data_IF_816152549402
#
_entry.id   IF_816152549402
#
_cell.length_a   1.000
_cell.length_b   1.000
_cell.length_c   1.000
_cell.angle_alpha   90.00
_cell.angle_beta   90.00
_cell.angle_gamma   90.00
#
_symmetry.space_group_name_H-M   'P 1'
#
loop_
_entity.id
_entity.type
_entity.pdbx_description
1 polymer ?
#
# COMPACT_ATOMS: atom_id res chain seq x y z
N UNK A 1 -2.20 9.41 -23.08
CA UNK A 1 -2.88 10.69 -22.32
C UNK A 1 -1.97 9.30 -20.75
N UNK A 2 -1.36 10.08 -19.81
CA UNK A 2 -1.04 9.43 -18.46
C UNK A 2 -1.75 9.60 -17.53
N UNK A 3 -2.09 8.44 -16.87
CA UNK A 3 -3.00 8.00 -15.55
C UNK A 3 -2.31 8.21 -14.84
N UNK A 4 -2.86 9.12 -13.82
CA UNK A 4 -2.73 10.19 -12.61
C UNK A 4 -2.93 8.63 -11.40
N UNK A 5 -1.86 8.58 -10.62
CA UNK A 5 -1.82 7.11 -9.66
C UNK A 5 -1.54 7.83 -8.34
N UNK A 6 -2.09 8.08 -7.29
CA UNK A 6 -1.87 8.15 -5.88
C UNK A 6 -1.27 6.67 -5.07
N UNK A 7 0.01 6.82 -4.46
CA UNK A 7 0.55 5.80 -4.04
C UNK A 7 0.82 6.11 -2.60
N UNK A 8 -0.15 5.34 -1.60
CA UNK A 8 0.16 4.94 -0.58
C UNK A 8 1.04 4.47 0.10
N UNK A 9 1.89 4.53 1.34
CA UNK A 9 3.05 3.97 1.44
C UNK A 9 3.58 4.43 2.71
N UNK A 10 3.94 4.20 3.70
CA UNK A 10 5.59 4.65 4.71
C UNK A 10 6.62 5.76 4.06
N UNK A 11 6.40 6.84 4.62
CA UNK A 11 7.59 7.69 3.83
C UNK A 11 9.41 6.93 4.04
N UNK A 12 9.73 6.34 4.94
CA UNK A 12 10.60 5.35 4.57
C UNK A 12 10.28 3.77 5.06
N UNK A 13 10.81 2.90 3.74
CA UNK A 13 10.62 1.47 4.10
C UNK A 13 12.17 0.53 4.61
N UNK A 14 12.59 -0.12 5.19
CA UNK A 14 13.55 -1.00 5.17
C UNK A 14 14.17 -1.15 3.69
N UNK A 15 15.55 -1.25 3.81
CA UNK A 15 16.40 -1.40 2.65
C UNK A 15 16.39 -2.42 2.10
N UNK A 16 15.60 -3.89 2.64
CA UNK A 16 15.44 -5.29 1.57
C UNK A 16 14.05 -5.03 0.96
N UNK A 17 13.23 -3.90 1.36
CA UNK A 17 12.17 -2.99 0.34
C UNK A 17 12.45 -2.17 -1.11
N UNK A 18 13.16 -1.62 -0.64
CA UNK A 18 13.67 -0.53 -1.69
C UNK A 18 13.90 -1.05 -2.63
N UNK A 19 14.71 -1.51 -3.66
CA UNK A 19 14.85 -2.43 -4.85
C UNK A 19 13.46 -2.53 -5.16
N UNK A 20 13.15 -3.05 -4.71
CA UNK A 20 11.66 -4.03 -5.34
C UNK A 20 10.88 -2.85 -5.29
N UNK A 21 10.09 -1.58 -4.74
CA UNK A 21 10.18 -0.85 -4.60
C UNK A 21 10.10 -0.11 -5.83
N UNK A 22 11.39 0.10 -6.21
CA UNK A 22 12.01 1.31 -6.99
C UNK A 22 11.71 0.67 -8.45
N UNK A 23 11.70 -1.31 -8.86
CA UNK A 23 11.36 -1.90 -9.75
C UNK A 23 9.52 -2.12 -9.89
N UNK A 24 9.07 -2.14 -9.05
CA UNK A 24 8.08 -1.35 -8.94
C UNK A 24 6.93 -0.10 -9.86
N UNK A 25 7.64 0.97 -8.90
CA UNK A 25 7.82 2.00 -9.50
C UNK A 25 8.38 2.38 -11.33
N UNK A 26 9.05 1.68 -11.53
CA UNK A 26 9.74 1.70 -12.81
C UNK A 26 8.83 0.66 -13.89
N UNK A 27 8.10 -0.13 -13.14
CA UNK A 27 7.23 -1.42 -14.31
C UNK A 27 5.79 -0.22 -14.32
N UNK A 28 5.53 0.12 -13.26
CA UNK A 28 4.06 1.25 -13.30
C UNK A 28 4.40 2.46 -14.29
N UNK A 29 5.38 3.24 -14.39
CA UNK A 29 6.14 4.07 -15.03
C UNK A 29 5.90 3.91 -16.31
N UNK A 30 6.51 2.76 -16.68
CA UNK A 30 6.57 2.05 -18.34
C UNK A 30 5.18 1.68 -19.32
N UNK A 31 4.08 1.63 -18.25
CA UNK A 31 2.90 1.35 -18.41
C UNK A 31 1.68 2.69 -18.49
N UNK A 32 2.45 3.82 -18.13
CA UNK A 32 2.18 5.18 -18.73
C UNK A 32 1.16 5.74 -17.35
N UNK A 33 1.66 5.34 -16.44
CA UNK A 33 1.05 5.66 -15.12
C UNK A 33 2.13 7.32 -14.46
N UNK A 34 1.47 7.73 -13.73
CA UNK A 34 2.44 8.65 -13.25
C UNK A 34 1.73 8.71 -11.89
N UNK A 35 3.07 8.28 -10.94
CA UNK A 35 2.80 8.15 -9.53
C UNK A 35 2.91 9.05 -8.78
N UNK A 36 1.56 9.77 -7.81
CA UNK A 36 1.58 10.58 -7.07
C UNK A 36 1.83 10.22 -5.98
N UNK A 37 2.66 11.20 -4.63
CA UNK A 37 2.58 10.98 -2.97
C UNK A 37 3.31 12.15 -2.88
N UNK A 38 2.33 13.06 -1.39
CA UNK A 38 2.57 14.12 -0.89
C UNK A 38 4.29 13.49 0.16
N UNK A 39 4.76 14.66 0.01
CA UNK A 39 6.24 14.93 0.98
C UNK A 39 7.38 14.41 -0.24
N UNK A 40 7.06 13.67 -1.42
CA UNK A 40 7.86 13.20 -2.31
C UNK A 40 7.92 14.17 -3.45
N UNK A 41 7.14 14.56 -4.05
CA UNK A 41 6.76 15.31 -4.90
C UNK A 41 5.94 16.82 -5.32
N UNK A 42 5.45 16.60 -3.84
CA UNK A 42 4.78 17.87 -4.11
C UNK A 42 4.51 18.29 -2.52
N UNK A 43 5.22 19.62 -2.20
CA UNK A 43 5.40 20.39 -0.77
C UNK A 43 4.15 21.29 -0.72
N UNK A 44 3.54 21.70 0.58
CA UNK A 44 2.94 22.29 0.83
C UNK A 44 3.05 22.73 2.04
N UNK A 45 2.78 24.45 2.27
CA UNK A 45 2.58 25.08 3.69
C UNK A 45 1.24 24.44 4.16
N UNK A 46 0.30 24.07 4.28
CA UNK A 46 -1.13 23.92 4.40
C UNK A 46 -0.53 22.39 5.26
N UNK A 47 -1.51 22.55 6.18
CA UNK A 47 -1.93 20.87 6.80
C UNK A 47 -1.63 19.58 6.06
N UNK A 48 -0.94 18.81 6.79
CA UNK A 48 -0.43 17.23 5.42
C UNK A 48 -2.02 16.74 4.78
N UNK A 49 -2.92 16.87 5.77
CA UNK A 49 -3.79 16.26 5.80
C UNK A 49 -4.59 17.01 4.29
N UNK A 50 -5.05 18.14 4.29
CA UNK A 50 -4.99 19.30 3.11
C UNK A 50 -4.43 18.52 2.05
N UNK A 51 -3.18 18.55 1.89
CA UNK A 51 -2.53 18.12 0.65
C UNK A 51 -2.67 16.75 0.04
N UNK A 52 -2.80 15.83 0.92
CA UNK A 52 -3.34 14.53 0.64
C UNK A 52 -4.80 14.60 -0.33
N UNK A 53 -5.44 15.06 0.19
CA UNK A 53 -7.01 15.13 -0.28
C UNK A 53 -7.12 16.28 -1.24
N UNK A 54 -6.29 17.09 -1.79
CA UNK A 54 -6.30 17.79 -2.93
C UNK A 54 -5.38 16.83 -3.97
N UNK A 55 -4.25 16.31 -3.40
CA UNK A 55 -3.44 15.09 -4.53
C UNK A 55 -4.44 14.11 -5.06
N UNK A 56 -5.16 13.26 -3.84
CA UNK A 56 -5.70 12.36 -4.27
C UNK A 56 -7.31 12.77 -5.00
N UNK A 57 -7.79 14.28 -5.49
CA UNK A 57 -8.74 14.59 -6.30
C UNK A 57 -8.75 14.75 -7.43
N UNK A 58 -6.50 14.79 -7.78
CA UNK A 58 -6.52 15.08 -9.10
C UNK A 58 -5.93 12.96 -9.73
N UNK A 59 -6.08 12.47 -8.27
CA UNK A 59 -5.51 10.91 -9.29
C UNK A 59 -6.91 10.18 -9.39
N UNK A 60 -6.48 9.25 -10.57
CA UNK A 60 -7.66 8.58 -11.48
C UNK A 60 -7.83 7.06 -10.28
N UNK A 61 -6.99 6.62 -9.71
CA UNK A 61 -6.51 5.44 -9.39
C UNK A 61 -5.64 5.34 -7.80
N UNK A 62 -5.59 4.40 -6.98
CA UNK A 62 -4.71 4.43 -5.97
C UNK A 62 -4.30 3.09 -5.50
N UNK A 63 -3.15 2.49 -5.62
CA UNK A 63 -2.01 1.67 -4.84
C UNK A 63 -2.02 2.29 -3.61
N UNK A 64 -2.05 1.45 -2.71
CA UNK A 64 -1.53 1.29 -1.25
C UNK A 64 -1.08 0.10 -0.92
N UNK A 65 0.12 0.09 -0.60
CA UNK A 65 1.31 -0.79 -0.20
C UNK A 65 1.46 -0.53 1.09
N UNK A 66 1.04 -1.26 2.26
CA UNK A 66 1.55 -2.24 3.56
C UNK A 66 2.66 -3.01 3.56
N UNK A 67 3.35 -2.25 3.59
CA UNK A 67 4.76 -2.72 4.32
C UNK A 67 5.31 -2.31 6.00
N UNK A 68 6.13 -3.65 6.19
CA UNK A 68 6.33 -3.24 8.06
C UNK A 68 6.53 -1.89 8.18
N UNK A 69 6.12 -1.47 8.93
CA UNK A 69 6.56 -0.18 9.91
C UNK A 69 6.79 -0.14 11.23
N UNK A 70 5.86 -1.14 11.94
CA UNK A 70 6.45 -1.63 13.51
C UNK A 70 5.95 -2.89 13.81
N UNK A 71 7.03 -3.57 14.10
CA UNK A 71 6.96 -4.87 14.50
C UNK A 71 6.30 -5.24 16.56
N UNK A 72 5.90 -5.49 16.63
CA UNK A 72 5.70 -6.18 18.06
C UNK A 72 5.70 -7.27 18.53
N UNK A 73 6.51 -7.70 19.12
CA UNK A 73 7.28 -9.17 19.67
C UNK A 73 6.58 -9.03 21.21
N UNK A 74 5.65 -9.88 21.24
CA UNK A 74 5.60 -10.86 22.86
C UNK A 74 5.49 -12.02 23.11
N UNK A 75 6.07 -12.26 24.17
CA UNK A 75 6.35 -13.46 24.71
C UNK A 75 5.44 -13.59 25.73
N UNK A 76 4.83 -14.41 25.69
CA UNK A 76 4.08 -15.01 26.99
C UNK A 76 4.45 -16.87 27.48
N UNK A 77 5.40 -16.20 29.20
CA UNK A 77 5.60 -17.46 29.85
C UNK A 77 4.41 -17.58 30.57
N UNK A 78 4.09 -18.98 30.63
CA UNK A 78 3.43 -19.60 32.01
C UNK A 78 4.71 -20.49 32.19
N UNK A 79 4.37 -20.67 33.55
CA UNK A 79 5.37 -21.03 34.44
C UNK A 79 5.04 -22.19 33.87
N UNK A 80 6.17 -23.36 33.12
CA UNK A 80 6.56 -24.33 32.70
C UNK A 80 5.31 -25.00 31.51
N UNK A 81 4.78 -24.00 30.40
CA UNK A 81 4.42 -24.80 29.23
C UNK A 81 5.24 -23.48 28.27
N UNK A 82 4.77 -24.46 27.14
CA UNK A 82 6.12 -23.52 25.83
C UNK A 82 5.32 -22.27 25.57
N UNK A 83 6.70 -21.15 25.57
CA UNK A 83 6.83 -19.90 24.99
C UNK A 83 5.88 -19.58 23.90
N UNK A 84 5.36 -19.26 23.73
CA UNK A 84 4.23 -18.49 22.54
C UNK A 84 4.35 -17.23 22.24
N UNK A 85 5.73 -16.97 21.44
CA UNK A 85 6.01 -15.93 20.75
C UNK A 85 4.67 -15.31 19.91
N UNK A 86 4.26 -14.15 20.33
CA UNK A 86 3.22 -13.38 19.16
C UNK A 86 3.94 -12.66 18.57
N UNK A 87 3.92 -12.04 17.23
CA UNK A 87 4.49 -11.73 16.74
C UNK A 87 2.92 -10.75 15.92
N UNK A 88 3.21 -9.32 15.81
CA UNK A 88 2.17 -8.21 14.76
C UNK A 88 3.32 -7.26 14.27
N UNK A 89 2.39 -7.85 12.87
CA UNK A 89 3.34 -6.80 11.76
C UNK A 89 2.28 -5.49 11.81
N UNK A 90 2.68 -4.17 12.02
CA UNK A 90 1.81 -2.80 11.47
C UNK A 90 2.47 -2.50 10.60
N UNK A 91 1.38 -1.74 9.63
CA UNK A 91 1.57 -0.81 8.66
C UNK A 91 1.36 0.60 9.00
N UNK A 92 1.86 1.48 8.36
CA UNK A 92 1.82 2.79 8.61
C UNK A 92 -0.16 3.08 8.96
N UNK A 93 0.14 4.37 9.81
CA UNK A 93 -1.31 4.96 9.89
C UNK A 93 -1.92 5.38 8.63
N UNK A 94 -1.03 6.18 8.23
CA UNK A 94 -1.20 6.71 6.86
C UNK A 94 -1.73 5.58 6.07
N UNK A 95 -1.61 4.37 5.76
CA UNK A 95 -2.36 3.64 4.69
C UNK A 95 -3.72 3.59 4.66
N UNK A 96 -4.16 3.77 6.15
CA UNK A 96 -5.76 3.84 6.89
C UNK A 96 -6.38 4.59 6.24
N UNK A 97 -5.66 5.97 6.60
CA UNK A 97 -6.08 7.50 6.04
C UNK A 97 -6.54 7.61 4.63
N UNK A 98 -5.12 7.33 3.85
CA UNK A 98 -5.07 7.65 2.73
C UNK A 98 -5.83 6.90 1.49
N UNK A 99 -5.99 5.13 1.79
CA UNK A 99 -7.53 4.39 1.27
C UNK A 99 -8.67 4.83 1.52
N UNK A 100 -8.94 5.30 2.89
CA UNK A 100 -9.93 5.69 3.37
C UNK A 100 -10.57 6.89 2.24
N UNK A 101 -9.83 7.57 2.42
CA UNK A 101 -9.96 8.97 1.02
C UNK A 101 -10.14 8.56 -0.66
N UNK A 102 -9.40 7.76 -0.66
CA UNK A 102 -9.52 6.67 -2.32
C UNK A 102 -10.83 6.34 -2.33
N UNK A 103 -10.99 5.28 -1.25
CA UNK A 103 -12.37 4.42 -1.45
C UNK A 103 -13.81 5.97 -1.11
N UNK A 104 -13.63 6.83 -0.26
CA UNK A 104 -14.70 8.15 -0.85
C UNK A 104 -14.70 8.62 -1.82
N UNK A 105 -13.35 8.80 -2.28
CA UNK A 105 -13.80 9.71 -3.97
C UNK A 105 -14.17 8.69 -4.91
N UNK A 106 -14.18 7.50 -4.71
CA UNK A 106 -14.93 6.44 -5.57
C UNK A 106 -14.08 6.37 -6.97
N UNK A 107 -12.56 5.88 -6.45
CA UNK A 107 -11.35 5.62 -7.62
C UNK A 107 -10.96 4.63 -7.36
N UNK A 108 -10.25 3.60 -8.71
CA UNK A 108 -10.69 2.37 -8.16
C UNK A 108 -8.93 1.98 -7.31
N UNK A 109 -9.11 1.21 -6.12
CA UNK A 109 -7.98 1.12 -5.25
C UNK A 109 -7.27 -0.02 -5.59
N UNK A 110 -6.03 -0.50 -5.73
CA UNK A 110 -5.43 -1.89 -5.25
C UNK A 110 -4.71 -2.08 -3.96
N UNK A 111 -5.21 -2.99 -3.48
CA UNK A 111 -4.38 -2.85 -1.79
C UNK A 111 -3.35 -4.14 -1.62
N UNK A 112 -2.01 -3.68 -1.58
CA UNK A 112 -1.20 -4.79 -1.28
C UNK A 112 -0.52 -5.20 0.00
N UNK A 113 -0.99 -5.72 1.49
CA UNK A 113 0.03 -6.38 2.10
C UNK A 113 0.86 -7.10 2.37
N UNK A 114 2.12 -6.55 3.00
CA UNK A 114 3.70 -7.67 2.95
C UNK A 114 2.75 -8.91 3.82
N UNK A 115 3.43 -9.77 3.62
CA UNK A 115 3.11 -11.07 4.68
C UNK A 115 3.29 -11.03 6.14
N UNK A 116 2.27 -10.92 6.65
CA UNK A 116 2.34 -10.91 7.99
C UNK A 116 1.89 -8.90 8.20
N UNK A 117 1.18 -8.29 7.40
CA UNK A 117 0.89 -7.16 7.88
C UNK A 117 -0.58 -7.54 7.98
N UNK A 118 -1.31 -6.77 8.72
CA UNK A 118 -2.99 -6.96 8.77
C UNK A 118 -3.48 -5.39 9.67
N UNK A 119 -4.16 -5.78 9.50
CA UNK A 119 -5.33 -4.15 9.88
C UNK A 119 -6.32 -3.61 9.20
N UNK A 120 -7.51 -3.16 9.38
CA UNK A 120 -8.00 -2.23 8.64
C UNK A 120 -8.03 -2.58 7.16
N UNK A 121 -7.73 -1.63 6.14
CA UNK A 121 -7.85 -1.69 5.10
C UNK A 121 -6.88 -3.07 4.61
N UNK A 122 -6.18 -3.02 5.94
CA UNK A 122 -5.77 -4.68 5.06
C UNK A 122 -6.17 -5.71 5.74
N UNK A 123 -6.96 -5.64 5.98
CA UNK A 123 -8.24 -7.29 6.91
C UNK A 123 -9.28 -7.22 5.51
N UNK A 124 -9.88 -8.53 5.18
CA UNK A 124 -10.36 -8.99 4.42
C UNK A 124 -12.00 -8.60 4.34
N UNK A 125 -12.81 -7.41 3.56
CA UNK A 125 -14.01 -7.72 4.12
C UNK A 125 -14.18 -6.48 4.15
N UNK A 126 -13.21 -5.57 4.89
CA UNK A 126 -13.44 -4.70 5.73
C UNK A 126 -13.88 -3.47 4.35
N UNK A 127 -13.28 -3.10 3.68
CA UNK A 127 -13.38 -1.83 2.17
C UNK A 127 -14.00 -2.45 1.33
N UNK A 128 -14.33 -3.87 0.74
CA UNK A 128 -15.17 -4.43 0.24
C UNK A 128 -14.37 -4.89 -1.53
N UNK A 129 -12.94 -4.43 -1.37
CA UNK A 129 -11.74 -4.34 -1.85
C UNK A 129 -11.23 -5.74 -2.08
N UNK A 130 -10.62 -5.99 -3.19
CA UNK A 130 -9.39 -7.19 -3.05
C UNK A 130 -8.05 -6.34 -1.96
N UNK A 131 -8.14 -7.32 -1.03
CA UNK A 131 -6.59 -7.21 -0.89
C UNK A 131 -5.81 -8.69 -0.78
N UNK A 132 -4.90 -8.20 -1.67
CA UNK A 132 -3.65 -9.03 -2.00
C UNK A 132 -2.29 -8.98 -1.05
N UNK A 133 -2.27 -10.21 -1.24
CA UNK A 133 -0.98 -10.23 0.15
C UNK A 133 0.24 -10.54 -0.90
N UNK A 134 1.30 -10.50 -0.77
CA UNK A 134 2.51 -10.31 -1.27
C UNK A 134 4.01 -10.53 -0.48
N UNK A 135 5.26 -10.58 -0.54
CA UNK A 135 6.33 -11.07 0.13
C UNK A 135 6.84 -9.30 -0.97
N UNK A 136 6.49 -7.81 -0.72
CA UNK A 136 6.63 -6.79 -1.28
C UNK A 136 8.50 -6.69 -0.96
N UNK A 137 9.13 -7.54 -0.52
CA UNK A 137 10.39 -7.42 -0.38
C UNK A 137 11.37 -8.76 -1.73
N UNK A 138 10.13 -9.69 -2.21
CA UNK A 138 10.81 -10.19 -3.13
C UNK A 138 11.02 -10.40 -4.41
N UNK A 139 11.94 -10.46 -4.56
CA UNK A 139 12.20 -10.41 -6.69
C UNK A 139 10.99 -10.36 -7.31
N UNK A 140 10.86 -9.38 -8.09
CA UNK A 140 10.00 -9.28 -9.16
C UNK A 140 8.28 -9.81 -8.48
N UNK A 141 7.83 -10.01 -7.31
CA UNK A 141 6.69 -9.63 -6.42
C UNK A 141 5.32 -9.10 -7.44
N UNK A 142 5.68 -8.51 -8.28
CA UNK A 142 4.94 -7.80 -9.12
C UNK A 142 4.52 -7.65 -10.69
N UNK A 143 5.39 -9.18 -10.74
CA UNK A 143 4.94 -9.65 -11.94
C UNK A 143 4.49 -11.18 -11.63
N UNK A 144 4.05 -11.57 -10.46
CA UNK A 144 3.88 -12.93 -10.52
C UNK A 144 2.80 -12.56 -10.90
N UNK A 145 1.51 -14.36 -11.06
CA UNK A 145 0.63 -14.45 -12.12
C UNK A 145 -0.84 -13.70 -10.69
N UNK A 146 -0.32 -13.72 -9.55
CA UNK A 146 -1.41 -13.57 -8.45
C UNK A 146 -1.84 -12.21 -8.55
N UNK A 147 -0.73 -11.50 -8.49
CA UNK A 147 -0.58 -9.75 -8.50
C UNK A 147 -1.11 -9.56 -9.82
N UNK A 148 -0.34 -9.99 -11.20
CA UNK A 148 -0.88 -9.51 -12.58
C UNK A 148 -2.24 -9.74 -12.56
N UNK A 149 -3.21 -10.57 -12.24
CA UNK A 149 -4.66 -11.19 -12.23
C UNK A 149 -5.35 -9.62 -11.45
N UNK A 150 -4.82 -9.28 -10.20
CA UNK A 150 -5.43 -8.51 -9.76
C UNK A 150 -5.30 -7.07 -10.52
N UNK A 151 -3.94 -6.84 -10.96
CA UNK A 151 -3.88 -5.75 -11.25
C UNK A 151 -4.25 -5.10 -12.62
N UNK A 152 -4.69 -6.41 -13.52
CA UNK A 152 -5.08 -5.88 -14.47
C UNK A 152 -6.98 -5.84 -14.46
N UNK A 153 -7.41 -6.41 -13.98
CA UNK A 153 -8.83 -6.24 -13.02
C UNK A 153 -8.92 -4.58 -12.49
N UNK A 154 -7.84 -4.09 -11.59
CA UNK A 154 -7.70 -2.95 -11.39
C UNK A 154 -7.30 -1.98 -12.32
N UNK A 155 -7.02 -2.34 -13.59
CA UNK A 155 -6.95 -1.68 -15.01
C UNK A 155 -7.58 -1.15 -15.56
N UNK A 156 -8.98 -2.76 -15.69
CA UNK A 156 -10.13 -2.14 -16.25
C UNK A 156 -11.04 -0.92 -15.68
N UNK A 157 -10.82 -1.27 -14.22
CA UNK A 157 -11.76 0.04 -13.81
C UNK A 157 -11.79 1.01 -13.71
N UNK A 158 -10.37 1.71 -14.17
CA UNK A 158 -10.18 3.19 -14.07
C UNK A 158 -10.46 3.60 -15.50
N UNK A 159 -11.52 4.76 -15.13
CA UNK A 159 -12.28 5.38 -16.39
C UNK A 159 -11.04 6.71 -16.43
N UNK A 160 -10.54 6.39 -18.15
CA UNK A 160 -10.18 7.49 -19.07
C UNK A 160 -10.51 9.11 -19.08
#
# INVERSE_FOLDING_TARGET
MTIQVFVSRPTVIAARFESQYVAFQTYLLRKGYCLYRLGADNYTMDAPLKGVMRLMRECKAAIVLGYPQFEVKASLSKAEAAQQELAAVFPTPWNQIEATLAFKQRIPVIVVAHTGVSGGVFDHGVTGEYVHTADLGMKDWYKKKDFQGVFQEWQTRIKR
#
